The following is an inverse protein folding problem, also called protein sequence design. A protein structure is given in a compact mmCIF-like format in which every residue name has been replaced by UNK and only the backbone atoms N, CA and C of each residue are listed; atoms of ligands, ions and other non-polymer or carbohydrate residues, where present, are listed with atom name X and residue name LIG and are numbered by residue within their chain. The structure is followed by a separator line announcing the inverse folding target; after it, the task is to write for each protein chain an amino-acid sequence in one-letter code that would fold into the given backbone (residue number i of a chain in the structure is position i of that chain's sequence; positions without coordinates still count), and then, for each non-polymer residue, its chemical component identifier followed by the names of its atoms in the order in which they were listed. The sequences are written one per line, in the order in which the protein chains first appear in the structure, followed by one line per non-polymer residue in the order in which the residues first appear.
data_IF_273293009137
#
_entry.id   IF_273293009137
#
_cell.length_a   1.000
_cell.length_b   1.000
_cell.length_c   1.000
_cell.angle_alpha   90.00
_cell.angle_beta   90.00
_cell.angle_gamma   90.00
#
_symmetry.space_group_name_H-M   'P 1'
#
loop_
_entity.id
_entity.type
_entity.pdbx_description
1 polymer ?
#
# COMPACT_ATOMS: atom_id res chain seq x y z
N UNK A 1 19.89 -7.96 44.68
CA UNK A 1 18.43 -8.87 44.01
C UNK A 1 18.08 -8.02 42.55
N UNK A 2 19.37 -8.64 41.62
CA UNK A 2 19.32 -7.54 40.86
C UNK A 2 17.39 -7.62 40.21
N UNK A 3 16.74 -6.69 39.82
CA UNK A 3 15.37 -6.57 39.31
C UNK A 3 16.07 -6.81 37.74
N UNK A 4 15.71 -8.37 37.32
CA UNK A 4 15.67 -8.45 35.92
C UNK A 4 14.41 -7.60 35.31
N UNK A 5 14.91 -6.28 34.81
CA UNK A 5 13.59 -6.08 33.84
C UNK A 5 12.69 -6.74 32.98
N UNK A 6 11.57 -6.87 33.75
CA UNK A 6 10.26 -7.59 32.99
C UNK A 6 10.46 -6.59 31.61
N UNK A 7 10.77 -7.15 30.62
CA UNK A 7 10.26 -7.13 29.06
C UNK A 7 8.62 -7.08 28.87
N UNK A 8 8.09 -6.00 28.20
CA UNK A 8 7.03 -6.10 28.46
C UNK A 8 6.29 -5.51 26.78
N UNK A 9 5.08 -6.93 26.45
CA UNK A 9 4.55 -5.77 25.33
C UNK A 9 3.42 -4.71 25.09
N UNK A 10 4.00 -3.84 24.54
CA UNK A 10 3.60 -2.66 24.14
C UNK A 10 2.26 -2.64 23.00
N UNK A 11 0.97 -2.05 23.27
CA UNK A 11 -0.05 -2.08 22.19
C UNK A 11 -0.32 -0.84 22.44
N UNK A 12 0.19 -0.27 20.54
CA UNK A 12 -0.77 1.05 20.79
C UNK A 12 -1.81 0.78 19.55
N UNK A 13 -2.48 -0.34 19.47
CA UNK A 13 -3.78 -0.74 18.46
C UNK A 13 -4.84 -0.89 19.44
N UNK A 14 -5.91 -0.01 19.24
CA UNK A 14 -7.11 -0.20 19.48
C UNK A 14 -7.65 -1.25 20.19
N UNK A 15 -7.81 -2.28 19.70
CA UNK A 15 -8.29 -3.83 20.17
C UNK A 15 -7.46 -4.83 20.37
N UNK A 16 -6.18 -4.39 20.19
CA UNK A 16 -5.00 -5.66 20.73
C UNK A 16 -4.84 -5.00 22.00
N UNK A 17 -5.58 -6.72 22.97
CA UNK A 17 -4.66 -6.38 24.56
C UNK A 17 -3.32 -6.50 24.39
N UNK A 18 -2.05 -5.67 25.35
CA UNK A 18 -1.03 -6.27 25.65
C UNK A 18 -0.59 -6.13 27.47
N UNK A 19 0.71 -6.14 27.79
CA UNK A 19 1.07 -5.81 29.17
C UNK A 19 0.92 -4.56 29.12
N UNK A 20 0.85 -3.59 28.72
CA UNK A 20 0.53 -1.92 28.57
C UNK A 20 0.48 -2.00 27.30
N UNK A 21 -0.96 -0.93 27.63
CA UNK A 21 -1.85 -0.22 26.04
C UNK A 21 -1.45 1.50 26.21
N UNK A 22 -1.13 1.73 25.35
CA UNK A 22 -0.72 3.26 25.11
C UNK A 22 -1.74 3.98 24.05
N UNK A 23 -3.01 4.44 24.55
CA UNK A 23 -3.79 5.39 23.69
C UNK A 23 -3.18 6.18 23.07
N UNK A 24 -2.50 6.17 21.52
CA UNK A 24 -1.73 7.75 20.85
C UNK A 24 -2.80 8.90 20.94
N UNK A 25 -2.85 9.88 22.07
CA UNK A 25 -3.56 11.06 21.42
C UNK A 25 -2.95 11.86 20.53
N UNK A 26 -2.18 11.81 20.15
CA UNK A 26 -1.64 12.71 19.01
C UNK A 26 0.02 13.48 19.69
N UNK A 27 -0.10 13.10 21.35
CA UNK A 27 1.30 13.89 21.78
C UNK A 27 2.18 12.23 22.49
N UNK A 28 3.35 12.82 21.58
CA UNK A 28 4.41 11.82 22.05
C UNK A 28 5.23 12.59 23.12
N UNK A 29 5.59 11.76 23.90
CA UNK A 29 6.40 12.17 25.37
C UNK A 29 7.80 11.60 25.92
N UNK A 30 7.98 11.91 27.16
CA UNK A 30 8.90 11.01 27.53
C UNK A 30 8.92 9.86 28.43
N UNK A 31 7.55 9.95 28.82
CA UNK A 31 6.92 8.80 29.40
C UNK A 31 6.71 7.57 28.67
N UNK A 32 6.04 8.25 27.38
CA UNK A 32 5.67 7.21 25.88
C UNK A 32 7.28 6.76 25.61
N UNK A 33 8.19 7.59 25.41
CA UNK A 33 9.35 7.34 25.20
C UNK A 33 10.14 6.21 25.84
N UNK A 34 9.88 5.91 27.48
CA UNK A 34 10.53 5.74 28.78
C UNK A 34 9.44 3.56 28.64
N UNK A 35 8.63 3.88 28.47
CA UNK A 35 7.55 3.06 28.01
C UNK A 35 8.36 1.75 26.65
N UNK A 36 8.06 2.84 25.49
CA UNK A 36 9.03 2.00 24.56
C UNK A 36 10.19 1.36 24.69
N UNK A 37 10.95 1.91 25.58
CA UNK A 37 12.38 1.26 25.75
C UNK A 37 12.45 0.30 26.32
N UNK A 38 11.32 -0.65 27.49
CA UNK A 38 11.13 -1.44 27.74
C UNK A 38 9.93 -2.32 27.29
N UNK A 39 9.80 -2.10 25.61
CA UNK A 39 8.75 -2.81 25.18
C UNK A 39 10.19 -4.42 24.53
N UNK A 40 9.42 -5.56 24.77
CA UNK A 40 9.70 -6.47 24.18
C UNK A 40 9.20 -6.30 22.73
N UNK A 41 8.35 -6.21 22.13
CA UNK A 41 7.71 -5.81 21.44
C UNK A 41 6.39 -4.85 21.10
N UNK A 42 6.23 -4.01 20.18
CA UNK A 42 5.35 -3.38 20.13
C UNK A 42 4.85 -3.59 18.51
N UNK A 43 3.48 -3.42 18.85
CA UNK A 43 2.12 -3.69 18.09
C UNK A 43 1.34 -2.28 17.91
N UNK A 44 1.45 -2.03 16.66
CA UNK A 44 0.82 -0.45 16.24
C UNK A 44 -0.35 -0.59 15.76
N UNK A 45 -0.81 0.78 15.02
CA UNK A 45 -2.25 0.77 14.44
C UNK A 45 -1.69 0.38 12.65
N UNK A 46 -2.85 0.59 12.04
CA UNK A 46 -2.46 0.71 10.57
C UNK A 46 -2.29 1.79 9.92
N UNK A 47 -2.63 3.12 10.98
CA UNK A 47 -2.82 4.31 11.25
C UNK A 47 -1.32 5.31 11.88
N UNK A 48 -0.40 4.31 11.91
CA UNK A 48 0.78 5.05 12.70
C UNK A 48 1.51 6.06 12.12
N UNK A 49 1.85 6.82 12.85
CA UNK A 49 3.03 7.79 12.22
C UNK A 49 4.16 7.33 11.43
N UNK A 50 4.77 7.76 10.65
CA UNK A 50 6.11 8.01 10.35
C UNK A 50 7.35 7.78 11.58
N UNK A 51 7.41 9.00 11.91
CA UNK A 51 8.14 9.09 13.06
C UNK A 51 8.28 8.23 14.16
N UNK A 52 6.76 8.06 14.49
CA UNK A 52 6.40 6.52 15.72
C UNK A 52 6.89 5.83 15.30
N UNK A 53 6.65 5.06 14.30
CA UNK A 53 7.10 3.79 13.26
C UNK A 53 8.31 3.55 13.54
N UNK A 54 9.20 4.76 13.23
CA UNK A 54 11.06 4.51 13.56
C UNK A 54 11.15 4.84 14.89
N UNK A 55 10.79 5.08 15.56
CA UNK A 55 11.09 5.79 17.05
C UNK A 55 11.02 4.28 17.65
N UNK A 56 9.63 3.80 17.18
CA UNK A 56 9.66 2.44 17.76
C UNK A 56 10.65 1.23 17.75
N UNK A 57 10.83 1.50 16.07
CA UNK A 57 11.96 0.28 15.12
C UNK A 57 13.24 0.29 16.06
N UNK A 58 13.36 1.68 16.52
CA UNK A 58 15.08 1.70 17.09
C UNK A 58 15.67 1.93 18.49
N UNK A 59 13.90 1.68 19.16
CA UNK A 59 14.55 1.34 20.44
C UNK A 59 13.70 -0.18 20.62
N UNK A 60 12.86 -0.73 19.70
CA UNK A 60 12.28 -2.27 19.95
C UNK A 60 12.62 -2.83 18.77
N UNK A 61 13.55 -4.08 18.86
CA UNK A 61 13.55 -4.90 17.69
C UNK A 61 12.31 -5.34 16.74
N UNK A 62 11.39 -5.71 17.97
CA UNK A 62 10.15 -6.50 17.69
C UNK A 62 9.18 -5.56 17.41
N UNK A 63 8.62 -5.18 16.15
CA UNK A 63 7.52 -4.28 15.91
C UNK A 63 6.51 -4.58 14.87
N UNK A 64 5.50 -5.02 14.70
CA UNK A 64 4.21 -4.89 14.44
C UNK A 64 3.43 -4.20 14.30
N UNK A 65 2.71 -4.00 12.76
CA UNK A 65 3.09 -4.55 11.51
C UNK A 65 4.30 -4.05 11.23
N UNK A 66 5.08 -4.85 9.94
CA UNK A 66 6.48 -4.26 9.42
C UNK A 66 5.97 -3.70 8.37
N UNK A 67 6.37 -2.49 8.54
CA UNK A 67 5.90 -1.02 7.67
C UNK A 67 7.59 0.09 7.27
N UNK A 68 8.58 -0.72 7.21
CA UNK A 68 9.86 -0.39 7.02
C UNK A 68 9.40 -0.29 5.22
N UNK A 69 8.67 -0.69 3.93
CA UNK A 69 8.77 -0.72 2.95
C UNK A 69 7.88 0.58 2.80
N UNK A 70 6.82 0.41 3.71
CA UNK A 70 5.79 1.44 3.19
C UNK A 70 6.20 2.94 3.48
N UNK A 71 7.36 3.14 4.72
CA UNK A 71 7.85 4.67 4.95
C UNK A 71 9.02 4.54 4.42
N UNK A 72 9.78 3.43 3.07
CA UNK A 72 11.04 3.77 2.94
C UNK A 72 10.33 4.40 1.15
N UNK A 73 9.12 4.23 1.00
CA UNK A 73 8.83 4.76 -0.43
C UNK A 73 7.26 4.84 -0.58
N UNK A 74 7.01 6.03 -0.13
CA UNK A 74 5.26 6.02 -0.27
C UNK A 74 5.04 6.76 -1.75
N UNK A 75 3.50 6.13 -1.65
CA UNK A 75 2.78 6.21 -2.63
C UNK A 75 2.95 5.56 -4.10
N UNK A 76 2.17 6.08 -4.68
CA UNK A 76 2.23 5.70 -6.34
C UNK A 76 3.85 5.06 -7.13
N UNK A 77 4.79 6.52 -6.78
CA UNK A 77 6.29 6.37 -7.13
C UNK A 77 6.31 5.06 -6.09
N UNK A 78 6.37 5.20 -4.94
CA UNK A 78 6.68 3.90 -4.02
C UNK A 78 6.24 2.48 -4.39
N UNK A 79 5.14 2.81 -4.87
CA UNK A 79 4.96 1.12 -5.26
C UNK A 79 5.70 0.98 -6.69
N UNK A 80 5.88 2.01 -7.83
CA UNK A 80 5.77 1.43 -8.54
C UNK A 80 8.01 1.18 -8.31
N UNK A 81 8.48 1.72 -7.23
CA UNK A 81 10.10 1.17 -6.89
C UNK A 81 9.65 -0.27 -5.92
N UNK A 82 8.72 -0.25 -5.45
CA UNK A 82 8.77 -1.60 -4.61
C UNK A 82 8.60 -3.02 -6.03
N UNK A 83 7.81 -2.34 -6.74
CA UNK A 83 7.14 -3.78 -7.78
C UNK A 83 8.86 -3.87 -8.86
N UNK A 84 9.60 -2.78 -9.12
CA UNK A 84 10.42 -2.93 -10.18
C UNK A 84 12.35 -4.15 -8.85
N UNK A 85 11.86 -3.58 -8.02
CA UNK A 85 12.73 -4.06 -6.75
C UNK A 85 12.87 -5.27 -6.67
N UNK A 86 11.41 -6.04 -6.28
CA UNK A 86 11.05 -7.09 -6.01
C UNK A 86 10.86 -8.27 -7.24
N UNK A 87 11.02 -7.71 -8.41
CA UNK A 87 10.81 -7.51 -9.90
C UNK A 87 9.17 -8.76 -10.03
N UNK A 88 8.20 -7.97 -9.68
CA UNK A 88 6.93 -8.59 -10.14
C UNK A 88 6.41 -7.75 -11.14
N UNK A 89 5.42 -8.55 -12.06
CA UNK A 89 4.86 -8.06 -12.92
C UNK A 89 4.01 -6.85 -12.69
N UNK A 90 3.83 -5.47 -13.29
CA UNK A 90 3.07 -4.53 -13.18
C UNK A 90 2.59 -4.21 -14.61
N UNK A 91 2.11 -2.97 -15.03
CA UNK A 91 1.91 -2.31 -16.17
C UNK A 91 3.13 -1.21 -16.54
N UNK A 92 3.45 -1.68 -17.60
CA UNK A 92 4.25 0.07 -17.81
C UNK A 92 4.56 1.41 -17.26
N UNK A 93 5.41 1.48 -17.16
CA UNK A 93 4.92 2.76 -15.75
C UNK A 93 6.47 3.93 -15.85
N UNK A 94 6.16 4.73 -15.63
CA UNK A 94 7.18 5.82 -15.86
C UNK A 94 6.63 6.80 -14.83
N UNK A 95 8.15 7.14 -14.09
CA UNK A 95 8.03 7.54 -12.65
C UNK A 95 8.71 9.26 -12.77
N UNK A 96 7.96 10.23 -12.41
CA UNK A 96 8.16 11.27 -12.82
C UNK A 96 8.54 12.06 -10.97
N UNK A 97 9.63 12.04 -10.53
CA UNK A 97 9.56 13.07 -9.52
C UNK A 97 9.32 14.47 -9.04
N UNK A 98 9.22 14.78 -10.52
CA UNK A 98 9.16 16.57 -10.80
C UNK A 98 7.87 16.71 -12.11
N UNK A 99 6.63 17.35 -12.12
CA UNK A 99 6.36 18.22 -12.97
C UNK A 99 6.97 18.71 -14.18
N UNK A 100 7.62 19.64 -13.83
CA UNK A 100 8.98 20.53 -14.36
C UNK A 100 9.50 19.73 -15.76
N UNK A 101 9.67 18.20 -15.33
CA UNK A 101 10.20 17.07 -16.20
C UNK A 101 9.44 17.35 -17.23
N UNK A 102 7.95 17.46 -17.47
CA UNK A 102 7.22 17.10 -19.03
C UNK A 102 6.45 18.87 -19.27
N UNK A 103 7.19 19.56 -18.04
CA UNK A 103 6.77 20.92 -18.37
C UNK A 103 7.76 22.00 -19.21
N UNK A 104 9.28 21.53 -19.23
CA UNK A 104 10.24 22.35 -19.68
C UNK A 104 10.46 22.02 -21.33
N UNK A 105 11.34 22.52 -21.70
CA UNK A 105 11.50 22.91 -23.28
C UNK A 105 12.01 21.47 -23.38
N UNK A 106 11.43 20.75 -24.46
CA UNK A 106 11.44 19.32 -24.50
C UNK A 106 12.71 18.99 -25.82
N UNK A 107 12.98 20.07 -26.08
CA UNK A 107 13.95 20.08 -27.33
C UNK A 107 15.09 19.31 -27.06
N UNK A 108 15.34 18.99 -25.60
CA UNK A 108 16.46 18.50 -24.87
C UNK A 108 16.02 16.81 -24.40
N UNK A 109 14.83 16.67 -24.20
CA UNK A 109 14.34 14.87 -24.39
C UNK A 109 14.45 14.27 -25.55
N UNK A 110 15.18 13.37 -24.97
CA UNK A 110 15.19 12.28 -26.21
C UNK A 110 13.92 11.61 -26.60
N UNK A 111 13.14 11.72 -25.26
CA UNK A 111 11.94 10.71 -26.05
C UNK A 111 10.45 11.27 -25.12
N UNK A 112 9.55 12.18 -25.48
CA UNK A 112 8.67 12.71 -24.89
C UNK A 112 7.67 11.54 -24.66
N UNK A 113 6.93 11.77 -23.32
CA UNK A 113 6.13 10.95 -23.02
C UNK A 113 5.23 9.99 -24.12
N UNK A 114 4.36 10.53 -25.30
CA UNK A 114 3.24 9.71 -26.01
C UNK A 114 4.52 8.80 -27.25
N UNK A 115 5.74 8.93 -26.85
CA UNK A 115 6.41 8.18 -27.45
C UNK A 115 6.68 6.77 -27.06
N UNK A 116 7.00 6.84 -25.58
CA UNK A 116 6.74 5.76 -24.56
C UNK A 116 5.76 5.14 -24.00
N UNK A 117 4.89 6.02 -24.03
CA UNK A 117 3.55 5.35 -23.72
C UNK A 117 2.27 5.86 -24.73
N UNK A 118 1.80 5.27 -25.56
CA UNK A 118 0.60 5.73 -26.63
C UNK A 118 -0.64 5.77 -25.49
N UNK A 119 -0.86 6.94 -26.12
CA UNK A 119 -2.50 7.52 -25.64
C UNK A 119 -3.38 6.08 -26.04
N UNK A 120 -4.58 5.47 -25.16
CA UNK A 120 -4.78 6.30 -24.03
C UNK A 120 -3.65 5.37 -22.53
N UNK A 121 -3.26 6.49 -21.76
CA UNK A 121 -2.63 5.80 -20.34
C UNK A 121 -3.28 6.35 -19.09
N UNK A 122 -2.59 6.07 -18.47
CA UNK A 122 -3.26 6.43 -16.70
C UNK A 122 -2.16 7.12 -16.15
N UNK A 123 -2.42 8.67 -15.98
CA UNK A 123 -1.80 9.34 -14.55
C UNK A 123 -2.07 9.26 -13.64
N UNK A 124 -0.90 9.12 -12.52
CA UNK A 124 -1.53 8.87 -10.89
C UNK A 124 -0.71 9.87 -10.18
N UNK A 125 -1.20 11.16 -9.48
CA UNK A 125 -0.69 11.28 -8.40
C UNK A 125 0.48 10.84 -7.24
N UNK A 126 1.52 11.04 -7.13
CA UNK A 126 2.41 10.26 -5.79
C UNK A 126 1.97 9.45 -4.56
N UNK A 127 0.91 11.07 -4.20
CA UNK A 127 0.15 10.50 -2.76
C UNK A 127 -0.95 10.63 -2.44
N UNK A 128 -1.96 10.16 -3.83
CA UNK A 128 -3.39 10.26 -3.72
C UNK A 128 -3.93 8.91 -3.60
N UNK A 129 -4.42 8.86 -2.44
CA UNK A 129 -5.48 7.86 -2.24
C UNK A 129 -6.82 7.53 -2.71
N UNK A 130 -7.62 6.59 -2.61
CA UNK A 130 -9.08 6.45 -2.85
C UNK A 130 -9.71 6.98 -4.30
N UNK A 131 -8.03 6.53 -5.49
CA UNK A 131 -8.75 7.29 -6.96
C UNK A 131 -8.25 8.22 -6.66
N UNK A 132 -8.63 9.44 -6.01
CA UNK A 132 -8.12 10.92 -6.37
C UNK A 132 -6.77 10.62 -7.62
N UNK A 133 -7.05 12.15 -8.02
CA UNK A 133 -5.57 12.14 -9.18
C UNK A 133 -5.23 10.95 -9.88
N UNK A 134 -6.29 10.05 -9.97
CA UNK A 134 -5.81 9.24 -10.75
C UNK A 134 -7.06 9.67 -12.56
N UNK A 135 -6.33 9.67 -13.30
CA UNK A 135 -6.94 10.35 -14.41
C UNK A 135 -6.21 9.22 -15.57
N UNK A 136 -7.95 8.58 -16.79
CA UNK A 136 -7.24 8.40 -18.03
C UNK A 136 -7.23 9.37 -18.69
N UNK A 137 -6.06 9.45 -19.58
CA UNK A 137 -5.36 10.40 -20.34
C UNK A 137 -5.68 9.56 -22.12
N UNK A 138 -6.46 10.78 -22.53
CA UNK A 138 -6.59 9.82 -24.08
C UNK A 138 -6.05 11.17 -25.00
N UNK A 139 -5.15 11.82 -24.85
CA UNK A 139 -5.12 12.95 -25.91
C UNK A 139 -4.20 14.24 -25.38
N UNK A 140 -3.05 14.87 -26.14
CA UNK A 140 -2.37 15.58 -25.58
C UNK A 140 -2.69 17.08 -24.53
N UNK A 141 -4.22 17.62 -25.01
CA UNK A 141 -4.74 18.71 -24.21
C UNK A 141 -5.15 17.75 -22.24
N UNK A 142 -5.74 16.78 -22.64
CA UNK A 142 -5.69 16.50 -21.14
C UNK A 142 -4.61 16.10 -20.69
N UNK A 143 -3.73 15.80 -21.32
CA UNK A 143 -2.30 15.52 -20.25
C UNK A 143 -1.87 17.17 -19.85
N UNK A 144 -2.03 18.13 -20.63
CA UNK A 144 -1.24 19.57 -20.32
C UNK A 144 -2.49 19.98 -19.00
N UNK A 145 -3.81 19.49 -19.01
CA UNK A 145 -4.55 20.21 -18.21
C UNK A 145 -4.53 19.57 -16.76
N UNK A 146 -3.95 18.14 -16.85
CA UNK A 146 -3.44 17.40 -15.53
C UNK A 146 -2.17 17.71 -14.61
N UNK A 147 -0.65 17.83 -15.64
CA UNK A 147 0.23 18.68 -15.86
C UNK A 147 0.31 20.03 -14.76
N UNK A 148 -0.73 20.76 -15.45
CA UNK A 148 -1.26 21.81 -14.87
C UNK A 148 -1.94 21.62 -13.09
N UNK A 149 -2.80 20.90 -12.85
CA UNK A 149 -3.27 20.22 -11.62
C UNK A 149 -2.34 20.02 -11.10
N UNK A 150 -1.26 19.09 -11.22
CA UNK A 150 -0.05 18.61 -10.67
C UNK A 150 1.11 19.53 -10.23
N UNK A 151 1.26 20.76 -11.23
CA UNK A 151 1.79 21.41 -11.24
C UNK A 151 1.49 22.14 -9.56
N UNK A 152 0.16 22.62 -9.44
CA UNK A 152 -0.43 23.52 -8.38
C UNK A 152 -0.28 22.94 -6.85
N UNK A 153 -0.36 21.36 -6.96
CA UNK A 153 -0.09 20.39 -6.02
C UNK A 153 1.41 20.39 -5.82
N UNK A 154 2.52 20.17 -6.65
CA UNK A 154 3.57 20.88 -6.51
C UNK A 154 4.45 21.99 -5.70
N UNK A 155 3.31 22.59 -5.68
CA UNK A 155 3.90 24.50 -5.36
C UNK A 155 3.24 24.15 -3.53
N UNK A 156 2.24 23.49 -3.59
CA UNK A 156 2.15 23.01 -2.19
C UNK A 156 2.62 22.45 -1.24
N UNK A 157 4.06 21.96 -2.03
CA UNK A 157 4.82 20.62 -1.51
C UNK A 157 4.25 19.11 -2.16
N UNK A 158 3.53 19.01 -2.87
CA UNK A 158 2.97 17.52 -3.17
C UNK A 158 3.64 17.58 -4.49
N UNK A 159 4.74 16.58 -4.34
CA UNK A 159 5.35 16.27 -5.34
C UNK A 159 5.21 15.21 -6.05
N UNK A 160 5.49 14.92 -7.41
CA UNK A 160 5.57 14.10 -8.47
C UNK A 160 4.40 13.03 -8.90
N UNK A 161 4.51 12.41 -9.87
CA UNK A 161 3.46 11.46 -10.08
C UNK A 161 4.39 10.00 -11.34
N UNK A 162 2.99 8.89 -11.45
CA UNK A 162 3.31 8.10 -12.47
C UNK A 162 2.97 8.42 -13.72
N UNK A 163 3.04 8.30 -15.00
CA UNK A 163 2.54 7.52 -16.03
C UNK A 163 2.97 5.82 -16.28
N UNK A 164 1.63 5.35 -16.45
CA UNK A 164 0.80 3.88 -16.58
C UNK A 164 0.42 3.48 -17.79
N UNK A 165 0.66 2.56 -18.17
CA UNK A 165 0.03 2.01 -19.61
C UNK A 165 -1.16 1.55 -18.96
N UNK A 166 -1.89 1.89 -20.09
CA UNK A 166 -3.98 1.46 -19.88
C UNK A 166 -3.66 0.19 -19.99
N UNK A 167 -4.45 -0.71 -19.33
CA UNK A 167 -4.65 -2.10 -19.63
C UNK A 167 -6.72 -1.86 -19.65
N UNK A 168 -7.20 -2.23 -21.17
CA UNK A 168 -8.32 -2.04 -21.16
C UNK A 168 -8.86 -3.40 -20.85
N UNK A 169 -10.41 -3.10 -20.66
CA UNK A 169 -11.33 -4.43 -20.74
C UNK A 169 -11.31 -5.13 -19.69
N UNK A 170 -10.81 -4.48 -18.29
CA UNK A 170 -11.32 -5.06 -17.46
C UNK A 170 -11.83 -5.02 -16.76
N UNK A 171 -13.12 -5.68 -16.09
CA UNK A 171 -14.57 -4.88 -15.28
C UNK A 171 -14.19 -5.52 -14.13
N UNK A 172 -12.82 -6.04 -13.42
CA UNK A 172 -12.79 -5.92 -12.33
C UNK A 172 -11.06 -6.30 -11.93
N UNK A 173 -10.95 -6.02 -10.75
CA UNK A 173 -9.46 -6.56 -10.12
C UNK A 173 -9.74 -7.50 -8.75
N UNK A 174 -8.53 -8.08 -8.69
CA UNK A 174 -8.87 -8.82 -7.71
C UNK A 174 -7.47 -8.28 -6.09
N UNK A 175 -8.33 -7.90 -5.50
CA UNK A 175 -7.87 -7.48 -4.02
C UNK A 175 -7.44 -8.67 -3.52
N UNK A 176 -6.37 -8.38 -2.60
CA UNK A 176 -5.22 -9.76 -2.28
C UNK A 176 -4.78 -9.18 -0.64
N UNK A 177 -5.43 -9.67 0.42
CA UNK A 177 -5.40 -9.04 1.78
C UNK A 177 -4.13 -10.24 2.53
N UNK A 178 -3.26 -9.39 2.89
CA UNK A 178 -2.35 -9.95 3.52
C UNK A 178 -2.51 -9.66 5.43
N UNK A 179 -2.66 -10.61 6.35
CA UNK A 179 -2.53 -10.52 7.70
C UNK A 179 -1.93 -10.91 8.20
N UNK A 180 -0.73 -10.89 8.89
CA UNK A 180 0.33 -11.90 9.08
C UNK A 180 0.55 -12.71 7.80
N UNK A 181 0.59 -14.48 8.15
CA UNK A 181 0.55 -15.20 7.51
C UNK A 181 -0.60 -15.85 6.69
N UNK A 182 -1.27 -14.92 6.88
CA UNK A 182 -3.13 -14.91 6.05
C UNK A 182 -3.21 -14.60 5.36
N UNK A 183 -3.70 -15.06 3.57
CA UNK A 183 -3.71 -14.48 2.87
C UNK A 183 -4.98 -14.49 2.18
N UNK A 184 -5.94 -13.58 2.07
CA UNK A 184 -7.27 -13.69 2.09
C UNK A 184 -7.29 -12.64 0.60
N UNK A 185 -8.73 -13.27 -0.90
CA UNK A 185 -8.80 -12.50 -2.11
C UNK A 185 -10.52 -12.31 -2.06
N UNK A 186 -10.66 -11.20 -2.65
CA UNK A 186 -11.58 -11.35 -3.66
C UNK A 186 -11.58 -9.89 -4.56
N UNK A 187 -12.65 -10.23 -5.53
CA UNK A 187 -12.65 -9.72 -6.98
C UNK A 187 -13.53 -8.43 -6.57
N UNK A 188 -12.88 -7.20 -7.19
CA UNK A 188 -13.62 -6.01 -7.13
C UNK A 188 -14.27 -5.91 -8.50
N UNK A 189 -15.81 -5.66 -8.70
CA UNK A 189 -16.08 -5.03 -9.95
C UNK A 189 -16.62 -3.77 -9.79
N UNK A 190 -16.74 -2.96 -10.85
CA UNK A 190 -17.06 -1.65 -10.73
C UNK A 190 -17.46 -1.25 -12.72
N UNK A 191 -18.75 -0.53 -12.86
CA UNK A 191 -18.74 -0.22 -14.53
C UNK A 191 -17.36 0.73 -15.00
N UNK A 192 -16.38 1.25 -13.98
CA UNK A 192 -15.55 2.30 -14.18
C UNK A 192 -14.52 1.64 -14.23
N UNK A 193 -12.96 1.97 -14.79
CA UNK A 193 -11.80 1.75 -14.48
C UNK A 193 -11.17 1.88 -12.90
N UNK A 194 -11.55 2.73 -12.56
CA UNK A 194 -11.75 2.24 -11.06
C UNK A 194 -12.37 1.57 -10.38
N UNK A 195 -12.03 0.45 -9.79
CA UNK A 195 -12.72 -0.66 -9.13
C UNK A 195 -13.04 -0.46 -7.45
N UNK A 196 -13.26 0.69 -7.16
CA UNK A 196 -13.56 1.23 -5.84
C UNK A 196 -14.76 1.06 -5.55
N UNK A 197 -15.26 -0.08 -4.35
CA UNK A 197 -16.03 -0.22 -3.81
C UNK A 197 -17.04 0.82 -2.89
N UNK A 198 -15.99 1.59 -2.78
CA UNK A 198 -16.70 2.84 -2.22
C UNK A 198 -17.36 3.92 -2.70
N UNK A 199 -16.86 3.75 -4.41
CA UNK A 199 -17.53 4.35 -5.55
C UNK A 199 -18.68 3.17 -6.10
N UNK A 200 -19.22 2.43 -5.33
CA UNK A 200 -20.62 1.39 -5.76
C UNK A 200 -19.65 0.09 -6.34
N UNK A 201 -18.56 -0.21 -6.07
CA UNK A 201 -17.86 -1.43 -6.42
C UNK A 201 -18.50 -3.10 -5.89
N UNK A 202 -18.88 -4.01 -6.70
CA UNK A 202 -19.53 -5.56 -6.23
C UNK A 202 -17.99 -6.31 -5.69
N UNK A 203 -18.46 -6.91 -4.57
CA UNK A 203 -17.59 -7.62 -4.20
C UNK A 203 -17.76 -9.11 -4.37
N UNK A 204 -16.84 -9.86 -4.84
CA UNK A 204 -17.04 -11.44 -5.39
C UNK A 204 -15.95 -12.43 -5.14
N UNK A 205 -16.22 -12.62 -4.14
CA UNK A 205 -15.38 -13.67 -3.52
C UNK A 205 -15.34 -15.83 -4.32
N UNK A 206 -16.41 -15.92 -4.83
CA UNK A 206 -16.75 -16.87 -5.88
C UNK A 206 -16.21 -17.37 -6.95
N UNK A 207 -15.82 -15.99 -7.87
CA UNK A 207 -15.67 -16.33 -8.92
C UNK A 207 -14.13 -17.01 -9.16
N UNK A 208 -14.04 -17.21 -9.99
CA UNK A 208 -12.63 -17.56 -10.77
C UNK A 208 -11.54 -17.80 -9.61
N UNK A 209 -11.76 -19.41 -8.61
CA UNK A 209 -10.86 -19.50 -7.76
C UNK A 209 -9.46 -19.75 -7.94
N UNK A 210 -8.98 -19.92 -8.84
CA UNK A 210 -7.71 -20.77 -9.66
C UNK A 210 -6.83 -19.26 -10.14
N UNK A 211 -7.60 -18.03 -10.26
CA UNK A 211 -6.42 -16.66 -10.72
C UNK A 211 -6.93 -16.39 -9.40
N UNK A 212 -7.71 -16.41 -8.39
CA UNK A 212 -7.99 -15.91 -7.13
C UNK A 212 -6.53 -16.55 -5.76
N UNK A 213 -6.12 -18.12 -6.66
CA UNK A 213 -5.14 -18.43 -6.40
C UNK A 213 -3.89 -18.08 -6.49
N UNK A 214 -3.43 -17.89 -7.85
CA UNK A 214 -2.43 -17.32 -8.79
C UNK A 214 -1.98 -16.29 -7.93
N UNK A 215 -2.57 -14.89 -7.94
CA UNK A 215 -2.77 -13.98 -6.86
C UNK A 215 -2.39 -13.79 -5.37
N UNK A 216 -2.85 -15.28 -4.96
CA UNK A 216 -2.51 -15.00 -3.39
C UNK A 216 -0.90 -15.54 -3.35
N UNK A 217 -0.78 -16.64 -4.42
CA UNK A 217 0.70 -16.94 -4.17
C UNK A 217 1.81 -15.89 -4.22
N UNK A 218 1.44 -15.71 -5.55
CA UNK A 218 2.16 -14.07 -6.10
C UNK A 218 2.75 -13.04 -4.98
N UNK A 219 1.54 -12.72 -4.16
CA UNK A 219 1.29 -11.25 -3.28
C UNK A 219 1.93 -11.89 -2.41
N UNK A 220 1.70 -13.37 -1.68
CA UNK A 220 2.92 -14.05 -0.41
C UNK A 220 4.00 -14.07 -0.77
N UNK A 221 4.40 -14.15 -2.19
CA UNK A 221 5.90 -14.37 -2.61
C UNK A 221 6.64 -13.14 -2.34
N UNK A 222 5.77 -11.88 -2.93
CA UNK A 222 6.19 -10.49 -2.35
C UNK A 222 6.38 -10.39 -1.23
N UNK A 223 5.51 -10.89 -0.36
CA UNK A 223 5.62 -10.34 1.32
C UNK A 223 6.45 -11.02 2.09
N UNK A 224 6.85 -12.26 1.66
CA UNK A 224 8.07 -13.23 2.08
C UNK A 224 9.32 -12.38 1.61
N UNK A 225 9.62 -12.08 0.94
CA UNK A 225 10.56 -11.13 0.47
C UNK A 225 10.84 -9.35 0.70
N UNK A 226 9.83 -9.31 0.77
CA UNK A 226 9.28 -7.70 1.10
C UNK A 226 9.08 -7.10 2.96
N UNK A 227 8.84 -8.22 3.28
CA UNK A 227 8.56 -8.45 5.05
C UNK A 227 7.26 -7.65 4.98
N UNK A 228 6.51 -7.36 4.46
CA UNK A 228 5.31 -6.64 4.66
C UNK A 228 4.41 -7.58 4.89
N UNK A 229 3.85 -7.84 6.32
CA UNK A 229 2.81 -8.60 6.75
C UNK A 229 1.59 -8.22 6.94
N UNK A 230 0.84 -6.89 6.69
CA UNK A 230 -0.15 -5.95 6.80
C UNK A 230 -0.44 -5.20 6.03
N UNK A 231 -1.30 -5.62 4.61
CA UNK A 231 -1.50 -5.17 3.34
C UNK A 231 -2.58 -5.39 2.71
N UNK A 232 -3.06 -4.61 1.80
CA UNK A 232 -3.67 -5.14 0.34
C UNK A 232 -3.36 -4.74 -0.51
N UNK A 233 -3.31 -5.47 -2.18
CA UNK A 233 -2.82 -5.32 -2.99
C UNK A 233 -3.64 -5.43 -4.04
N UNK A 234 -3.90 -4.72 -4.85
CA UNK A 234 -4.47 -4.32 -6.36
C UNK A 234 -3.76 -4.89 -7.27
N UNK A 235 -4.78 -6.34 -7.95
CA UNK A 235 -4.00 -7.02 -9.29
C UNK A 235 -5.20 -6.75 -9.99
N UNK A 236 -4.58 -7.20 -11.36
CA UNK A 236 -5.42 -7.30 -12.53
C UNK A 236 -5.09 -8.47 -13.04
N UNK A 237 -5.63 -9.30 -14.03
CA UNK A 237 -5.22 -9.78 -14.69
C UNK A 237 -5.47 -9.88 -16.38
N UNK A 238 -4.63 -9.77 -17.06
CA UNK A 238 -4.63 -9.07 -18.68
C UNK A 238 -5.00 -10.24 -19.50
N UNK A 239 -6.16 -10.05 -20.28
CA UNK A 239 -6.85 -11.06 -20.76
C UNK A 239 -5.72 -12.04 -21.39
N UNK A 240 -4.62 -12.15 -22.27
CA UNK A 240 -3.85 -12.73 -22.51
C UNK A 240 -2.82 -13.25 -21.64
N UNK A 241 -3.34 -13.15 -20.20
CA UNK A 241 -1.26 -13.52 -19.67
C UNK A 241 -2.57 -13.77 -17.96
N UNK A 242 -2.49 -15.13 -17.73
CA UNK A 242 -2.80 -16.01 -16.47
C UNK A 242 -1.94 -15.22 -15.33
N UNK A 243 -0.92 -14.84 -15.24
CA UNK A 243 -0.43 -13.93 -14.30
C UNK A 243 -0.54 -12.35 -13.54
N UNK A 244 -0.76 -12.45 -12.59
CA UNK A 244 -1.16 -10.86 -12.18
C UNK A 244 -0.41 -9.54 -12.36
N UNK A 245 -0.80 -8.63 -13.02
CA UNK A 245 -0.16 -7.71 -12.70
C UNK A 245 -0.22 -6.63 -11.27
N UNK A 246 0.18 -6.41 -10.91
CA UNK A 246 0.61 -5.48 -9.07
C UNK A 246 0.11 -4.14 -9.56
N UNK A 247 -0.87 -3.44 -9.46
CA UNK A 247 -1.63 -1.97 -9.38
C UNK A 247 -0.91 -0.90 -8.14
N UNK A 248 -1.00 -1.75 -6.88
CA UNK A 248 -0.98 -1.11 -5.60
C UNK A 248 -0.97 -1.41 -4.29
N UNK A 249 -0.38 -0.69 -3.59
CA UNK A 249 0.10 -1.90 -2.29
C UNK A 249 -0.82 -0.52 -1.58
N UNK A 250 -1.69 -0.88 -0.81
CA UNK A 250 -2.30 -0.73 0.40
C UNK A 250 -2.44 -1.04 1.83
N UNK A 251 -1.99 0.02 2.60
CA UNK A 251 -1.18 -0.35 4.03
C UNK A 251 -2.47 -0.20 4.54
N UNK A 252 -3.47 1.23 4.47
CA UNK A 252 -5.07 1.16 5.21
C UNK A 252 -6.42 0.76 4.12
N UNK A 253 -6.48 -0.28 4.16
CA UNK A 253 -7.73 -0.54 3.25
C UNK A 253 -8.98 -0.74 3.82
N UNK A 254 -10.32 -0.85 3.02
CA UNK A 254 -11.62 -1.19 3.23
C UNK A 254 -11.66 -2.50 4.38
N UNK A 255 -12.33 -3.16 4.81
CA UNK A 255 -12.88 -3.97 5.27
C UNK A 255 -14.10 -4.87 4.77
N UNK A 256 -14.87 -4.92 4.02
CA UNK A 256 -15.95 -5.36 3.27
C UNK A 256 -16.27 -6.28 2.90
N UNK A 257 -14.95 -6.85 2.21
CA UNK A 257 -14.30 -7.96 1.42
C UNK A 257 -13.98 -9.03 2.36
N UNK A 258 -13.64 -8.85 3.73
CA UNK A 258 -12.65 -9.45 4.57
C UNK A 258 -14.19 -10.02 5.29
N UNK A 259 -15.24 -10.00 4.74
CA UNK A 259 -16.66 -10.21 6.15
C UNK A 259 -16.39 -8.80 7.08
N UNK A 260 -16.48 -7.74 6.69
CA UNK A 260 -16.48 -6.81 8.06
C UNK A 260 -15.48 -6.48 9.03
N UNK A 261 -15.56 -5.32 9.43
CA UNK A 261 -14.80 -5.09 10.94
C UNK A 261 -14.22 -5.97 11.83
N UNK A 262 -15.46 -7.14 12.11
CA UNK A 262 -15.28 -8.12 12.92
C UNK A 262 -14.31 -9.14 12.67
N UNK A 263 -14.96 -9.32 11.57
CA UNK A 263 -13.76 -10.72 11.27
C UNK A 263 -12.33 -10.50 10.89
N UNK A 264 -12.10 -9.49 10.45
CA UNK A 264 -10.65 -8.54 10.30
C UNK A 264 -9.97 -8.28 11.11
N UNK A 265 -10.52 -8.08 12.97
CA UNK A 265 -9.97 -8.02 13.87
C UNK A 265 -9.91 -9.37 14.30
N UNK A 266 -10.62 -10.10 14.21
CA UNK A 266 -10.27 -11.80 14.62
C UNK A 266 -9.15 -12.26 13.94
N UNK A 267 -8.82 -11.82 12.69
CA UNK A 267 -7.62 -12.55 11.78
C UNK A 267 -6.45 -11.48 12.04
N UNK A 268 -6.71 -9.94 12.76
CA UNK A 268 -5.47 -9.37 12.98
C UNK A 268 -5.36 -9.84 14.66
N UNK A 269 -6.31 -10.39 15.55
CA UNK A 269 -5.85 -10.80 16.66
C UNK A 269 -5.22 -11.92 16.46
N UNK A 270 -5.67 -13.04 15.92
CA UNK A 270 -4.59 -14.28 15.18
C UNK A 270 -3.24 -13.97 14.79
N UNK A 271 -3.32 -13.11 14.13
CA UNK A 271 -1.94 -13.20 13.57
C UNK A 271 -1.04 -12.39 14.57
N UNK A 272 -1.39 -11.79 15.48
CA UNK A 272 -0.66 -10.98 15.79
C UNK A 272 -0.26 -11.86 16.75
N UNK A 273 -0.97 -12.87 17.73
CA UNK A 273 -0.45 -13.95 18.70
C UNK A 273 0.64 -15.02 18.10
N UNK A 274 -0.13 -15.28 17.19
CA UNK A 274 1.25 -16.30 16.43
C UNK A 274 2.47 -15.18 15.66
N UNK A 275 2.25 -13.96 15.23
CA UNK A 275 3.77 -13.40 15.57
C UNK A 275 4.59 -13.26 16.47
N UNK A 276 3.69 -12.49 17.63
CA UNK A 276 4.47 -12.76 19.00
C UNK A 276 4.98 -13.95 19.13
N UNK A 277 4.49 -15.54 19.37
CA UNK A 277 4.79 -16.68 19.73
C UNK A 277 5.89 -17.19 18.66
N UNK A 278 6.21 -16.18 17.19
CA UNK A 278 7.17 -16.51 16.51
C UNK A 278 8.20 -15.63 16.77
N UNK A 279 8.30 -14.80 17.36
CA UNK A 279 9.82 -13.81 17.44
C UNK A 279 9.90 -13.84 19.41
N UNK A 280 8.92 -14.12 20.19
CA UNK A 280 9.76 -13.65 21.78
C UNK A 280 10.13 -14.96 22.38
#
# INVERSE_FOLDING_TARGET
MLKVDRKIIVSMHPIIEADEFYWDRGVWDKDLFGLLQKAAAIILPQTVERELYYLCKKVCPQVFPNYDLRFLWEGKIGDTLAFWTYGVKHPHTLVFPRVETLLGDHSQMDHPVPELLQYPFVMKGAHAGEGRQVWLIENETELEEKLQTLLHLELEGIRGFVIQEYLPALDKDLRVVVVGDQVHSYWRKAPTFLHNVVQGGEIDSASDKELQEVGREKVWEFCRRSGINLAAFDLVFPAADDEPFFLEINYTFGRTGLGGSERFYTLLHDAVNQWLQANL
#
